data_IF_167921469472
#
_entry.id   IF_167921469472
#
_cell.length_a   1.000
_cell.length_b   1.000
_cell.length_c   1.000
_cell.angle_alpha   90.00
_cell.angle_beta   90.00
_cell.angle_gamma   90.00
#
_symmetry.space_group_name_H-M   'P 1'
#
loop_
_entity.id
_entity.type
_entity.pdbx_description
1 polymer ?
#
# COMPACT_ATOMS: atom_id res chain seq x y z
N UNK A 1 8.08 -8.95 -45.22
CA UNK A 1 8.52 -8.73 -43.49
C UNK A 1 7.79 -8.33 -42.29
N UNK A 2 6.88 -8.87 -41.66
CA UNK A 2 6.22 -8.47 -40.57
C UNK A 2 6.67 -8.01 -39.30
N UNK A 3 7.01 -7.11 -39.16
CA UNK A 3 7.24 -6.54 -37.59
C UNK A 3 6.42 -6.67 -36.64
N UNK A 4 5.57 -7.64 -35.67
CA UNK A 4 4.88 -7.83 -34.68
C UNK A 4 5.70 -6.83 -33.79
N UNK A 5 5.35 -5.95 -33.30
CA UNK A 5 5.56 -5.42 -31.73
C UNK A 5 4.55 -5.63 -31.06
N UNK A 6 4.85 -6.61 -30.42
CA UNK A 6 4.18 -7.39 -29.27
C UNK A 6 3.81 -5.85 -27.90
N UNK A 7 2.50 -5.35 -28.31
CA UNK A 7 2.18 -4.21 -26.80
C UNK A 7 1.97 -5.10 -25.60
N UNK A 8 3.09 -4.65 -24.85
CA UNK A 8 2.58 -5.35 -23.15
C UNK A 8 1.70 -4.69 -22.70
N UNK A 9 0.76 -5.42 -22.81
CA UNK A 9 -0.91 -4.74 -22.53
C UNK A 9 -0.34 -4.61 -20.94
N UNK A 10 0.37 -3.61 -20.01
CA UNK A 10 -0.13 -3.41 -18.64
C UNK A 10 -1.78 -3.10 -18.62
N UNK A 11 -2.47 -3.13 -17.12
CA UNK A 11 -3.67 -3.00 -17.20
C UNK A 11 -3.85 -1.85 -17.01
N UNK A 12 -3.95 -0.85 -18.01
CA UNK A 12 -4.69 0.52 -18.28
C UNK A 12 -6.40 0.25 -18.27
N UNK A 13 -6.47 -0.31 -16.93
CA UNK A 13 -8.17 -0.36 -16.99
C UNK A 13 -8.26 1.65 -17.14
N UNK A 14 -9.05 1.87 -17.95
CA UNK A 14 -9.25 3.29 -17.89
C UNK A 14 -10.03 3.62 -16.88
N UNK A 15 -9.56 4.28 -15.58
CA UNK A 15 -10.08 4.75 -14.36
C UNK A 15 -11.04 5.65 -15.12
N UNK A 16 -10.84 5.97 -16.61
CA UNK A 16 -11.92 7.30 -16.62
C UNK A 16 -12.48 6.81 -17.64
N UNK A 17 -13.62 6.12 -17.18
CA UNK A 17 -15.09 5.39 -17.89
C UNK A 17 -15.31 6.80 -18.53
N UNK A 18 -15.59 6.52 -19.97
CA UNK A 18 -16.57 7.38 -21.09
C UNK A 18 -17.46 8.61 -20.45
N UNK A 19 -16.64 9.98 -19.77
CA UNK A 19 -17.61 10.94 -19.20
C UNK A 19 -18.85 11.19 -19.99
N UNK A 20 -19.80 10.47 -19.85
CA UNK A 20 -20.82 11.21 -20.65
C UNK A 20 -21.76 12.21 -19.65
N UNK A 21 -22.12 13.46 -20.25
CA UNK A 21 -23.19 14.37 -19.27
C UNK A 21 -24.27 13.18 -19.48
N UNK A 22 -24.76 13.27 -18.07
CA UNK A 22 -26.24 12.48 -18.27
C UNK A 22 -27.27 13.39 -19.27
N UNK A 23 -28.45 12.96 -19.82
CA UNK A 23 -28.90 13.38 -20.90
C UNK A 23 -29.92 14.57 -19.59
N UNK A 24 -29.68 15.90 -20.41
CA UNK A 24 -30.48 16.89 -19.81
C UNK A 24 -31.82 17.47 -20.47
N UNK A 25 -32.84 17.80 -20.07
CA UNK A 25 -34.05 18.15 -20.92
C UNK A 25 -34.79 19.03 -19.96
N UNK A 26 -34.91 20.40 -20.19
CA UNK A 26 -36.09 20.89 -19.61
C UNK A 26 -37.40 20.91 -19.38
N UNK A 27 -37.39 21.47 -17.66
CA UNK A 27 -38.85 20.91 -17.19
C UNK A 27 -39.87 22.01 -17.67
N UNK A 28 -40.92 21.51 -18.14
CA UNK A 28 -42.33 22.31 -18.03
C UNK A 28 -42.50 23.08 -16.78
N UNK A 29 -42.76 24.30 -17.76
CA UNK A 29 -43.25 25.13 -16.54
C UNK A 29 -44.35 25.50 -16.37
N UNK A 30 -44.92 25.21 -14.84
CA UNK A 30 -46.24 25.22 -14.62
C UNK A 30 -46.83 25.94 -13.49
N UNK A 31 -45.45 26.60 -12.68
CA UNK A 31 -45.44 27.11 -11.27
C UNK A 31 -46.33 29.19 -11.57
N UNK A 32 -47.33 29.50 -11.20
CA UNK A 32 -47.48 31.06 -11.15
C UNK A 32 -46.82 31.89 -10.45
N UNK A 33 -46.43 33.14 -11.38
CA UNK A 33 -45.63 34.27 -10.54
C UNK A 33 -45.99 34.70 -9.46
N UNK A 34 -45.27 34.32 -8.15
CA UNK A 34 -45.73 35.56 -7.10
C UNK A 34 -45.11 36.69 -7.04
N UNK A 35 -46.27 37.71 -7.85
CA UNK A 35 -45.79 39.12 -7.68
C UNK A 35 -45.62 39.58 -6.68
N UNK A 36 -46.62 39.09 -6.07
CA UNK A 36 -46.35 40.15 -4.36
C UNK A 36 -45.27 39.46 -3.56
N UNK A 37 -44.61 38.51 -3.64
CA UNK A 37 -43.47 38.32 -3.22
C UNK A 37 -42.71 39.00 -3.69
N UNK A 38 -42.16 38.87 -5.04
CA UNK A 38 -41.05 39.35 -5.98
C UNK A 38 -40.91 40.81 -5.75
N UNK A 39 -42.60 41.63 -5.02
CA UNK A 39 -42.44 42.95 -5.01
C UNK A 39 -41.66 43.56 -3.80
N UNK A 40 -41.47 42.69 -2.61
CA UNK A 40 -41.45 42.96 -1.23
C UNK A 40 -40.16 42.15 -1.27
N UNK A 41 -39.47 41.73 -2.62
CA UNK A 41 -38.16 41.33 -2.57
C UNK A 41 -37.09 42.79 -2.64
N UNK A 42 -36.15 43.05 -1.52
CA UNK A 42 -35.29 43.94 -1.67
C UNK A 42 -33.80 43.67 -1.98
N UNK A 43 -33.83 43.50 -3.70
CA UNK A 43 -32.63 42.97 -4.65
C UNK A 43 -31.31 44.07 -4.09
N UNK A 44 -30.81 44.91 -3.56
CA UNK A 44 -30.36 45.71 -3.33
C UNK A 44 -29.64 45.54 -1.70
N UNK A 45 -30.50 45.17 -1.28
CA UNK A 45 -30.04 44.26 -0.08
C UNK A 45 -29.50 42.92 -0.78
N UNK A 46 -29.91 41.86 -1.21
CA UNK A 46 -29.27 40.84 -1.30
C UNK A 46 -28.17 40.82 -2.30
N UNK A 47 -27.76 41.91 -2.98
CA UNK A 47 -26.71 42.23 -3.61
C UNK A 47 -25.64 42.71 -2.50
N UNK A 48 -25.91 43.56 -1.82
CA UNK A 48 -24.69 44.04 -0.78
C UNK A 48 -24.57 43.24 0.20
N UNK A 49 -25.56 42.15 1.07
CA UNK A 49 -24.83 41.32 1.64
C UNK A 49 -25.11 40.00 1.43
N UNK A 50 -24.61 40.06 0.24
CA UNK A 50 -24.34 38.69 -0.86
C UNK A 50 -25.12 37.87 -0.16
N UNK A 51 -26.86 37.52 0.40
CA UNK A 51 -27.93 36.97 1.06
C UNK A 51 -28.03 35.84 0.19
N UNK A 52 -27.16 34.31 0.16
CA UNK A 52 -27.13 33.46 -0.67
C UNK A 52 -29.06 32.48 -0.11
N UNK A 53 -28.69 32.84 0.92
CA UNK A 53 -30.30 31.92 1.50
C UNK A 53 -31.27 32.43 1.16
N UNK A 54 -31.47 33.80 0.94
CA UNK A 54 -32.97 34.49 0.20
C UNK A 54 -32.64 34.18 -1.24
N UNK A 55 -31.24 34.38 -1.94
CA UNK A 55 -31.31 34.54 -3.71
C UNK A 55 -31.96 32.89 -3.87
N UNK A 56 -31.35 31.62 -3.13
CA UNK A 56 -31.76 30.80 -3.50
C UNK A 56 -33.20 30.00 -3.10
N UNK A 57 -34.30 30.98 -2.39
CA UNK A 57 -35.18 30.59 -2.33
C UNK A 57 -36.03 30.99 -3.01
N UNK A 58 -35.32 32.27 -4.11
CA UNK A 58 -36.58 32.86 -5.12
C UNK A 58 -35.89 32.30 -6.74
N UNK A 59 -34.69 31.30 -6.42
CA UNK A 59 -34.01 31.21 -7.72
C UNK A 59 -35.15 29.85 -8.28
N UNK A 60 -35.66 28.99 -7.12
CA UNK A 60 -36.20 27.91 -7.52
C UNK A 60 -37.83 28.44 -8.35
N UNK A 61 -38.60 29.25 -7.69
CA UNK A 61 -39.24 29.80 -7.78
C UNK A 61 -39.78 30.67 -9.10
N UNK A 62 -38.31 31.57 -9.33
CA UNK A 62 -38.05 32.05 -10.87
C UNK A 62 -38.05 31.07 -12.03
N UNK A 63 -37.36 30.19 -11.48
CA UNK A 63 -37.04 28.75 -12.51
C UNK A 63 -37.69 27.98 -13.17
N UNK A 64 -38.89 28.14 -12.57
CA UNK A 64 -40.05 26.92 -12.99
C UNK A 64 -40.99 27.33 -13.27
N UNK A 65 -41.40 28.74 -12.91
CA UNK A 65 -42.77 29.47 -13.29
C UNK A 65 -42.87 29.57 -14.87
N UNK A 66 -44.56 30.06 -14.96
CA UNK A 66 -44.69 30.13 -16.23
C UNK A 66 -44.80 31.56 -16.27
N UNK A 67 -44.68 32.08 -17.54
CA UNK A 67 -44.52 33.21 -17.86
C UNK A 67 -46.34 33.65 -19.29
N UNK A 68 -46.33 32.60 -19.08
CA UNK A 68 -47.61 32.76 -20.50
C UNK A 68 -48.80 33.45 -19.59
N UNK A 69 -49.28 34.76 -20.84
CA UNK A 69 -50.48 35.28 -20.19
C UNK A 69 -50.36 36.65 -18.89
N UNK A 70 -49.10 36.77 -18.41
CA UNK A 70 -48.50 37.99 -17.42
C UNK A 70 -48.76 39.34 -18.25
N UNK A 71 -49.13 39.98 -16.98
CA UNK A 71 -49.80 41.24 -17.31
C UNK A 71 -49.36 42.48 -16.87
N UNK A 72 -49.32 43.76 -16.92
CA UNK A 72 -48.53 44.68 -16.14
C UNK A 72 -49.55 44.97 -15.21
N UNK A 73 -49.05 44.84 -13.65
CA UNK A 73 -50.14 44.79 -12.59
C UNK A 73 -50.70 46.01 -12.26
N UNK A 74 -49.89 47.46 -13.30
CA UNK A 74 -50.15 48.55 -13.07
C UNK A 74 -51.09 49.04 -14.56
N UNK A 75 -51.32 48.58 -16.06
CA UNK A 75 -51.92 48.51 -16.39
C UNK A 75 -52.57 47.54 -17.43
N UNK A 76 -52.76 46.46 -16.63
CA UNK A 76 -53.07 45.65 -17.16
C UNK A 76 -52.72 45.08 -18.52
N UNK A 77 -51.52 45.81 -19.06
CA UNK A 77 -51.19 45.32 -20.86
C UNK A 77 -50.23 44.37 -20.77
N UNK A 78 -50.24 43.45 -21.47
CA UNK A 78 -49.37 42.34 -21.34
C UNK A 78 -48.13 42.84 -21.58
N UNK A 79 -47.14 41.62 -20.93
CA UNK A 79 -45.44 42.07 -21.13
C UNK A 79 -44.95 42.58 -22.24
N UNK A 80 -44.22 42.90 -22.67
CA UNK A 80 -43.21 43.15 -23.82
C UNK A 80 -42.80 41.63 -24.19
N UNK A 81 -42.58 41.19 -25.22
CA UNK A 81 -42.23 39.89 -25.73
C UNK A 81 -40.62 39.80 -25.72
N UNK A 82 -39.82 40.72 -25.79
CA UNK A 82 -38.48 41.08 -25.96
C UNK A 82 -37.97 40.61 -24.05
N UNK A 83 -38.70 41.53 -22.92
CA UNK A 83 -38.56 41.17 -21.70
C UNK A 83 -38.93 39.66 -21.82
N UNK A 84 -40.22 39.18 -21.88
CA UNK A 84 -40.42 38.08 -21.95
C UNK A 84 -39.65 36.39 -22.11
N UNK A 85 -38.95 37.08 -23.54
CA UNK A 85 -37.72 35.78 -23.82
C UNK A 85 -36.85 35.97 -23.24
N UNK A 86 -36.22 37.56 -22.46
CA UNK A 86 -35.13 37.79 -21.28
C UNK A 86 -35.21 36.72 -20.20
N UNK A 87 -36.02 37.21 -19.72
CA UNK A 87 -36.77 36.07 -18.18
C UNK A 87 -36.75 34.49 -19.27
N UNK A 88 -37.32 33.97 -20.50
CA UNK A 88 -36.89 32.63 -20.58
C UNK A 88 -35.58 31.81 -20.80
N UNK A 89 -34.85 33.25 -21.26
CA UNK A 89 -33.69 32.79 -21.78
C UNK A 89 -32.68 32.33 -20.28
N UNK A 90 -33.34 33.73 -19.32
CA UNK A 90 -32.85 33.71 -17.83
C UNK A 90 -32.81 32.27 -17.32
N UNK A 91 -34.41 31.99 -17.09
CA UNK A 91 -34.94 30.27 -16.75
C UNK A 91 -34.42 29.65 -16.84
N UNK A 92 -34.11 29.32 -18.74
CA UNK A 92 -33.25 28.11 -19.28
C UNK A 92 -31.94 27.92 -18.94
N UNK A 93 -31.16 28.93 -18.75
CA UNK A 93 -29.56 29.70 -18.48
C UNK A 93 -29.58 29.01 -16.64
N UNK A 94 -30.62 29.39 -15.70
CA UNK A 94 -30.71 28.86 -14.34
C UNK A 94 -30.43 27.58 -14.48
N UNK A 95 -31.88 26.58 -15.00
CA UNK A 95 -32.03 25.75 -14.98
C UNK A 95 -30.88 24.30 -15.30
N UNK A 96 -30.49 25.19 -16.58
CA UNK A 96 -28.83 24.79 -16.83
C UNK A 96 -27.94 24.71 -15.67
N UNK A 97 -27.71 25.72 -15.29
CA UNK A 97 -26.48 25.90 -14.38
C UNK A 97 -26.83 24.78 -13.13
N UNK A 98 -28.24 25.02 -12.76
CA UNK A 98 -28.48 24.10 -11.72
C UNK A 98 -28.11 22.58 -11.76
N UNK A 99 -28.57 22.16 -13.29
CA UNK A 99 -27.69 21.04 -13.76
C UNK A 99 -26.57 20.29 -13.39
N UNK A 100 -25.74 21.13 -13.83
CA UNK A 100 -23.99 21.31 -13.93
C UNK A 100 -24.02 21.36 -12.70
N UNK A 101 -24.82 21.94 -11.88
CA UNK A 101 -23.95 21.90 -10.07
C UNK A 101 -24.44 20.59 -9.58
N UNK A 102 -25.35 20.10 -9.89
CA UNK A 102 -25.60 18.27 -9.37
C UNK A 102 -24.90 17.29 -10.67
N UNK A 103 -24.19 17.76 -11.28
CA UNK A 103 -23.80 17.15 -12.52
C UNK A 103 -22.29 17.11 -11.68
N UNK A 104 -21.95 18.30 -11.66
CA UNK A 104 -19.94 18.06 -10.89
C UNK A 104 -19.93 18.33 -9.03
N UNK A 105 -21.33 18.13 -8.39
CA UNK A 105 -21.06 17.92 -6.82
C UNK A 105 -21.38 16.43 -7.17
N UNK A 106 -22.14 15.71 -8.05
CA UNK A 106 -22.17 14.14 -7.67
C UNK A 106 -20.65 13.49 -8.42
N UNK A 107 -20.03 14.36 -9.61
CA UNK A 107 -18.76 14.15 -9.90
C UNK A 107 -17.46 14.33 -9.28
N UNK A 108 -17.22 14.97 -8.63
CA UNK A 108 -16.65 15.21 -7.24
C UNK A 108 -16.50 14.53 -6.29
N UNK A 109 -18.07 13.72 -5.65
CA UNK A 109 -18.11 12.88 -4.69
C UNK A 109 -17.53 11.50 -5.20
N UNK A 110 -18.20 11.14 -6.58
CA UNK A 110 -17.60 9.78 -7.39
C UNK A 110 -15.73 9.94 -6.99
N UNK A 111 -15.47 11.16 -7.74
CA UNK A 111 -13.58 10.64 -7.90
C UNK A 111 -13.53 10.71 -6.43
N UNK A 112 -13.85 11.61 -5.42
CA UNK A 112 -13.32 11.53 -3.84
C UNK A 112 -13.65 9.94 -3.18
N UNK A 113 -14.52 9.34 -3.62
CA UNK A 113 -14.82 8.35 -3.19
C UNK A 113 -13.77 7.11 -3.82
N UNK A 114 -13.48 7.17 -5.35
CA UNK A 114 -12.59 6.44 -6.03
C UNK A 114 -10.98 6.88 -5.00
N UNK A 115 -10.52 7.84 -4.82
CA UNK A 115 -9.52 8.42 -4.57
C UNK A 115 -9.11 7.76 -3.18
N UNK A 116 -10.17 7.74 -2.55
CA UNK A 116 -10.15 7.23 -1.11
C UNK A 116 -10.16 5.50 -1.46
N UNK A 117 -10.73 4.93 -2.03
CA UNK A 117 -10.30 3.35 -2.29
C UNK A 117 -9.42 3.04 -2.74
N UNK A 118 -8.36 4.23 -3.92
CA UNK A 118 -7.24 3.80 -4.22
C UNK A 118 -6.13 3.93 -3.27
N UNK A 119 -6.23 4.47 -2.37
CA UNK A 119 -5.44 5.37 -1.09
C UNK A 119 -5.51 4.20 -0.19
N UNK A 120 -6.70 3.38 0.00
CA UNK A 120 -6.53 2.21 1.04
C UNK A 120 -6.36 1.22 0.83
N UNK A 121 -6.14 0.95 -0.80
CA UNK A 121 -5.92 -0.56 -1.46
C UNK A 121 -4.02 -0.07 -1.73
N UNK A 122 -3.57 1.27 -1.85
CA UNK A 122 -2.40 1.14 -1.80
C UNK A 122 -1.65 0.97 -0.68
N UNK A 123 -2.22 1.56 0.85
CA UNK A 123 -1.73 1.29 1.84
C UNK A 123 -1.67 -0.30 2.30
N UNK A 124 -2.91 -1.10 2.00
CA UNK A 124 -2.85 -2.58 2.38
C UNK A 124 -1.37 -2.75 1.25
N UNK A 125 -1.24 -2.54 0.21
CA UNK A 125 -0.39 -3.36 -0.80
C UNK A 125 0.93 -2.61 -0.09
N UNK A 126 1.19 -1.78 0.35
CA UNK A 126 2.65 -1.53 1.03
C UNK A 126 2.94 -2.27 2.21
N UNK A 127 1.80 -2.39 3.07
CA UNK A 127 1.77 -3.36 4.27
C UNK A 127 2.15 -4.48 4.38
N UNK A 128 1.48 -5.42 3.07
CA UNK A 128 1.86 -6.57 2.35
C UNK A 128 3.41 -6.63 2.20
N UNK A 129 3.92 -6.11 1.02
CA UNK A 129 5.63 -5.31 1.06
C UNK A 129 6.38 -5.38 2.08
N UNK A 130 5.98 -4.71 3.34
CA UNK A 130 6.69 -4.67 4.85
C UNK A 130 6.92 -5.71 5.15
N UNK A 131 5.65 -6.57 5.34
CA UNK A 131 5.50 -7.60 5.73
C UNK A 131 6.25 -8.64 5.21
N UNK A 132 6.35 -8.74 3.73
CA UNK A 132 6.66 -10.25 3.01
C UNK A 132 8.50 -9.76 3.00
N UNK A 133 8.82 -8.47 2.96
CA UNK A 133 10.54 -7.87 3.15
C UNK A 133 10.75 -8.13 4.79
N UNK A 134 10.41 -8.38 5.78
CA UNK A 134 10.25 -8.71 7.07
C UNK A 134 10.68 -10.59 6.85
N UNK A 135 10.01 -11.07 6.10
CA UNK A 135 9.86 -12.09 5.91
C UNK A 135 11.26 -12.69 5.48
N UNK A 136 11.47 -12.01 4.08
CA UNK A 136 12.72 -12.22 3.48
C UNK A 136 13.85 -12.39 4.73
N UNK A 137 13.78 -11.02 5.41
CA UNK A 137 14.81 -10.91 6.40
C UNK A 137 15.44 -12.01 6.99
N UNK A 138 13.90 -12.51 7.72
CA UNK A 138 14.05 -13.56 9.07
C UNK A 138 14.45 -14.80 8.14
N UNK A 139 14.31 -14.97 6.98
CA UNK A 139 14.56 -16.15 5.93
C UNK A 139 15.96 -15.98 5.93
N UNK A 140 16.67 -14.65 5.48
CA UNK A 140 17.85 -14.76 5.12
C UNK A 140 18.65 -15.06 6.48
N UNK A 141 18.04 -14.70 7.26
CA UNK A 141 18.98 -14.21 8.76
C UNK A 141 19.26 -16.17 9.33
N UNK A 142 18.03 -17.24 9.36
CA UNK A 142 17.83 -18.09 9.53
C UNK A 142 19.19 -19.21 8.39
N UNK A 143 18.65 -18.42 7.21
CA UNK A 143 19.51 -19.33 6.19
C UNK A 143 21.66 -18.59 6.60
N UNK A 144 21.90 -17.82 6.99
CA UNK A 144 22.83 -17.76 7.50
C UNK A 144 23.47 -18.24 8.66
N UNK A 145 22.73 -18.55 9.89
CA UNK A 145 22.81 -19.23 10.84
C UNK A 145 23.14 -20.32 10.33
N UNK A 146 22.08 -21.08 10.05
CA UNK A 146 22.39 -22.61 9.67
C UNK A 146 24.07 -22.85 8.55
N UNK A 147 23.98 -21.78 7.84
CA UNK A 147 25.53 -22.07 6.84
C UNK A 147 26.61 -21.70 7.99
N UNK A 148 26.57 -21.17 8.75
CA UNK A 148 27.39 -20.80 10.02
C UNK A 148 27.48 -21.82 10.66
N UNK A 149 26.57 -22.53 11.16
CA UNK A 149 26.47 -24.04 11.77
C UNK A 149 27.44 -24.99 11.25
N UNK A 150 27.09 -25.25 10.00
CA UNK A 150 27.83 -26.06 9.16
C UNK A 150 29.09 -26.02 8.63
N UNK A 151 29.55 -24.93 9.01
CA UNK A 151 30.74 -24.47 8.63
C UNK A 151 31.59 -24.88 10.13
N UNK A 152 30.91 -24.56 11.10
CA UNK A 152 31.99 -24.68 12.32
C UNK A 152 31.88 -26.23 12.61
N UNK A 153 30.76 -26.61 12.18
CA UNK A 153 30.82 -28.21 12.63
C UNK A 153 31.41 -29.37 11.58
N UNK A 154 31.98 -28.71 10.22
CA UNK A 154 32.38 -29.15 9.24
C UNK A 154 34.19 -28.42 9.77
N UNK A 155 34.53 -27.26 10.63
CA UNK A 155 35.77 -27.00 10.95
C UNK A 155 36.16 -28.29 12.17
N UNK A 156 35.34 -28.42 13.24
CA UNK A 156 35.57 -29.23 14.43
C UNK A 156 35.59 -30.82 13.84
N UNK A 157 34.73 -31.09 13.00
CA UNK A 157 35.11 -32.53 11.91
C UNK A 157 36.41 -32.91 11.28
N UNK A 158 37.25 -31.73 10.62
CA UNK A 158 38.31 -31.49 10.46
C UNK A 158 39.48 -31.15 11.32
N UNK A 159 39.52 -30.62 12.35
CA UNK A 159 40.43 -30.77 13.80
C UNK A 159 40.48 -32.13 13.95
N UNK A 160 39.20 -32.61 14.91
CA UNK A 160 39.19 -33.86 15.33
C UNK A 160 39.83 -35.49 14.31
N UNK A 161 39.70 -34.95 12.89
CA UNK A 161 40.39 -36.00 11.45
C UNK A 161 42.13 -35.62 11.68
N UNK A 162 42.78 -34.65 12.08
CA UNK A 162 43.74 -34.10 12.16
C UNK A 162 44.72 -34.49 13.38
N UNK A 163 43.98 -34.32 14.28
CA UNK A 163 44.38 -34.71 15.67
C UNK A 163 44.09 -36.19 16.09
N UNK A 164 43.07 -37.32 15.42
CA UNK A 164 43.24 -38.64 15.20
C UNK A 164 44.47 -39.36 14.54
N UNK A 165 44.56 -38.48 13.32
CA UNK A 165 45.80 -38.77 12.60
C UNK A 165 47.08 -38.93 13.17
N UNK A 166 47.52 -37.18 14.00
CA UNK A 166 48.16 -37.23 14.72
C UNK A 166 48.25 -38.45 16.14
N UNK A 167 47.48 -39.17 16.78
CA UNK A 167 47.37 -39.55 17.73
C UNK A 167 47.83 -41.07 17.13
N UNK A 168 47.12 -41.51 16.27
CA UNK A 168 47.53 -42.70 15.44
C UNK A 168 49.02 -42.87 14.98
N UNK A 169 49.30 -41.55 14.45
CA UNK A 169 51.00 -41.45 14.09
C UNK A 169 51.93 -41.68 15.00
N UNK A 170 51.71 -40.97 16.23
CA UNK A 170 52.14 -40.96 17.66
C UNK A 170 52.07 -42.27 18.18
N UNK A 171 51.34 -42.97 18.53
CA UNK A 171 51.13 -44.58 18.68
C UNK A 171 51.50 -45.58 17.81
N UNK A 172 51.90 -45.29 16.51
CA UNK A 172 52.58 -46.55 15.66
C UNK A 172 53.77 -45.65 15.46
N UNK A 173 54.40 -44.89 15.66
CA UNK A 173 55.55 -44.50 16.33
C UNK A 173 56.16 -45.05 17.36
N UNK A 174 55.53 -44.55 18.83
CA UNK A 174 55.79 -45.39 19.81
C UNK A 174 55.63 -46.92 20.22
N UNK A 175 54.85 -47.48 18.99
CA UNK A 175 55.01 -48.97 18.51
C UNK A 175 55.88 -49.46 18.05
N UNK A 176 56.60 -48.77 17.64
CA UNK A 176 57.86 -48.62 15.97
C UNK A 176 59.59 -48.39 17.17
N UNK A 177 58.95 -47.81 18.14
CA UNK A 177 60.12 -47.33 19.15
C UNK A 177 60.23 -48.33 20.19
N UNK A 178 58.89 -48.96 20.41
CA UNK A 178 58.99 -50.33 21.24
C UNK A 178 58.87 -51.82 20.50
N UNK A 179 59.05 -51.62 19.10
CA UNK A 179 59.15 -52.90 18.32
C UNK A 179 60.80 -53.18 17.76
N UNK A 180 61.30 -52.00 17.76
CA UNK A 180 63.19 -51.96 17.70
C UNK A 180 63.82 -52.07 18.72
N UNK A 181 62.89 -51.80 19.92
CA UNK A 181 63.43 -52.49 21.14
C UNK A 181 63.83 -53.97 20.67
N UNK A 182 63.20 -54.88 20.23
CA UNK A 182 63.32 -56.30 20.17
C UNK A 182 64.14 -56.71 19.53
N UNK A 183 64.81 -55.89 18.22
CA UNK A 183 65.78 -56.44 17.80
C UNK A 183 67.18 -55.89 17.93
N UNK A 184 67.79 -55.24 19.26
CA UNK A 184 68.97 -54.82 19.78
C UNK A 184 69.47 -55.30 21.34
N UNK A 185 69.46 -56.40 21.23
CA UNK A 185 69.78 -57.10 22.52
C UNK A 185 70.27 -58.65 21.93
N UNK A 186 71.00 -59.03 21.44
CA UNK A 186 71.78 -60.01 20.97
C UNK A 186 73.23 -59.88 21.84
N UNK A 187 73.62 -60.34 23.14
CA UNK A 187 74.72 -60.35 23.83
C UNK A 187 75.17 -59.03 24.51
N UNK A 188 74.43 -59.07 25.96
CA UNK A 188 75.70 -60.25 26.47
C UNK A 188 74.74 -60.18 28.05
N UNK A 189 74.81 -61.59 29.06
CA UNK A 189 74.69 -61.64 30.22
C UNK A 189 73.26 -61.55 30.97
N UNK A 190 72.84 -63.12 31.71
CA UNK A 190 71.54 -62.70 32.66
C UNK A 190 72.03 -61.46 33.55
N UNK A 191 70.55 -61.28 33.84
CA UNK A 191 69.71 -62.00 34.84
C UNK A 191 68.66 -61.28 35.02
N UNK A 192 67.51 -61.95 34.91
CA UNK A 192 65.74 -61.37 35.53
C UNK A 192 65.70 -60.76 37.11
N UNK A 193 64.13 -60.55 37.46
CA UNK A 193 63.95 -59.35 37.65
C UNK A 193 63.74 -58.88 38.89
N UNK A 194 63.06 -57.70 39.49
CA UNK A 194 62.34 -57.83 40.23
C UNK A 194 61.35 -56.28 40.09
N UNK A 195 60.34 -55.41 40.18
CA UNK A 195 60.00 -54.36 40.95
C UNK A 195 58.77 -53.94 39.82
N UNK A 196 57.12 -54.45 39.98
CA UNK A 196 56.06 -53.58 40.06
C UNK A 196 55.79 -52.25 40.88
N UNK A 197 55.98 -50.87 40.61
CA UNK A 197 55.29 -50.15 41.33
C UNK A 197 54.00 -49.46 40.33
N UNK A 198 52.71 -49.54 40.57
CA UNK A 198 52.18 -48.93 40.07
C UNK A 198 51.18 -48.06 40.75
N UNK A 199 50.75 -46.62 40.16
CA UNK A 199 49.92 -45.83 39.99
C UNK A 199 49.75 -45.14 41.81
N UNK A 200 50.01 -43.45 41.60
CA UNK A 200 49.30 -42.38 42.08
C UNK A 200 49.08 -41.42 41.11
N UNK A 201 48.39 -40.67 40.58
CA UNK A 201 46.99 -40.10 40.83
C UNK A 201 46.79 -39.46 41.10
N UNK A 202 46.51 -38.07 40.44
CA UNK A 202 46.14 -36.86 39.82
C UNK A 202 45.13 -36.19 39.26
N UNK A 203 43.92 -36.54 39.06
CA UNK A 203 42.79 -35.59 38.98
C UNK A 203 43.09 -33.96 39.53
N UNK A 204 43.07 -32.92 38.64
CA UNK A 204 41.62 -32.37 39.39
C UNK A 204 40.17 -31.84 37.84
N UNK A 205 39.18 -31.87 38.31
CA UNK A 205 38.38 -31.37 37.95
C UNK A 205 38.21 -30.19 37.87
N UNK A 206 38.14 -29.45 36.76
CA UNK A 206 37.27 -28.02 37.09
C UNK A 206 36.71 -28.04 35.88
N UNK A 207 35.23 -27.95 36.49
CA UNK A 207 34.52 -26.79 37.05
C UNK A 207 34.52 -25.71 36.47
N UNK A 208 32.95 -25.13 36.34
CA UNK A 208 32.37 -23.76 35.46
C UNK A 208 32.45 -24.08 34.19
N UNK A 209 31.29 -22.94 33.58
CA UNK A 209 30.17 -22.45 33.98
C UNK A 209 29.68 -21.46 32.74
N UNK A 210 28.30 -21.40 32.75
CA UNK A 210 27.47 -20.40 32.36
C UNK A 210 27.55 -20.36 30.27
#
# INVERSE_FOLDING_TARGET
MQFLATIVQGPHHSIFGAYTIPPFRFQPRNGSVDWRRMSVLDVDRVIRELDVATLQENLTDITFCTLDGEECSHCLQPLDQGLLNVLRLAQLSIEYLMHCQDFLMTRVTLLELHLQASLRQQSQSQQQLDSQAEELMGLREETHQQRQMIKDLQQLLQWSGGQSYYMVRNINRARRAVGLGAQTLGHLGNTIPLGCEAAMGHSPWLGADL
#
